data_IF_383412286235
#
_entry.id   IF_383412286235
#
_cell.length_a   1.000
_cell.length_b   1.000
_cell.length_c   1.000
_cell.angle_alpha   90.00
_cell.angle_beta   90.00
_cell.angle_gamma   90.00
#
_symmetry.space_group_name_H-M   'P 1'
#
loop_
_entity.id
_entity.type
_entity.pdbx_description
1 polymer ?
#
# COMPACT_ATOMS: atom_id res chain seq x y z
N UNK A 1 14.89 12.57 -9.60
CA UNK A 1 14.62 12.25 -8.13
C UNK A 1 13.87 11.11 -8.19
N UNK A 2 14.25 10.42 -7.02
CA UNK A 2 13.56 9.02 -7.08
C UNK A 2 12.46 9.07 -6.27
N UNK A 3 11.40 7.89 -6.30
CA UNK A 3 10.26 8.34 -5.62
C UNK A 3 10.95 8.35 -4.01
N UNK A 4 10.00 9.38 -3.45
CA UNK A 4 9.78 9.52 -2.01
C UNK A 4 9.02 8.57 -1.16
N UNK A 5 9.62 8.51 0.04
CA UNK A 5 8.86 7.38 0.87
C UNK A 5 7.33 7.57 0.76
N UNK A 6 6.66 8.42 0.95
CA UNK A 6 5.68 8.77 1.01
C UNK A 6 4.47 8.27 -0.12
N UNK A 7 5.51 8.28 -1.58
CA UNK A 7 4.41 7.83 -2.44
C UNK A 7 4.42 6.16 -2.77
N UNK A 8 5.79 5.84 -2.55
CA UNK A 8 6.04 4.17 -2.32
C UNK A 8 5.05 3.45 -1.40
N UNK A 9 4.77 4.29 -0.10
CA UNK A 9 3.98 3.42 1.00
C UNK A 9 2.89 3.78 0.59
N UNK A 10 1.54 4.73 -0.27
CA UNK A 10 0.55 4.96 -0.79
C UNK A 10 0.14 4.28 -1.92
N UNK A 11 1.55 3.63 -2.84
CA UNK A 11 1.16 2.67 -3.80
C UNK A 11 0.96 1.49 -3.04
N UNK A 12 1.87 0.94 -2.41
CA UNK A 12 2.39 -0.38 -1.94
C UNK A 12 0.75 -0.51 -0.86
N UNK A 13 0.01 0.67 -0.49
CA UNK A 13 -1.02 0.37 0.20
C UNK A 13 -2.34 0.09 -0.69
N UNK A 14 -1.99 0.95 -1.59
CA UNK A 14 -3.57 0.87 -3.02
C UNK A 14 -2.89 -0.33 -3.50
N UNK A 15 -2.14 -1.08 -3.47
CA UNK A 15 -1.81 -2.80 -4.38
C UNK A 15 -2.26 -3.44 -3.10
N UNK A 16 -2.26 -3.67 -2.01
CA UNK A 16 -2.35 -4.33 -1.15
C UNK A 16 -3.60 -4.86 -0.82
N UNK A 17 -4.24 -3.81 -0.63
CA UNK A 17 -6.31 -3.73 -0.53
C UNK A 17 -6.66 -3.92 -1.60
N UNK A 18 -6.08 -4.13 -3.13
CA UNK A 18 -6.70 -4.68 -3.86
C UNK A 18 -5.90 -6.16 -4.27
N UNK A 19 -5.36 -6.53 -3.17
CA UNK A 19 -4.39 -7.83 -3.44
C UNK A 19 -4.40 -8.68 -1.95
N UNK A 20 -5.08 -8.91 -1.64
CA UNK A 20 -5.59 -9.16 0.11
C UNK A 20 -4.32 -10.95 0.19
N UNK A 21 -4.41 -11.19 -1.00
CA UNK A 21 -3.31 -12.54 -0.89
C UNK A 21 -2.26 -12.50 -0.91
N UNK A 22 -1.59 -10.88 -1.72
CA UNK A 22 -0.30 -10.82 -1.93
C UNK A 22 0.40 -10.40 -0.90
N UNK A 23 2.06 -10.19 -0.91
CA UNK A 23 2.95 -9.42 0.01
C UNK A 23 3.40 -7.95 -0.93
N UNK A 24 3.95 -7.20 0.40
CA UNK A 24 4.72 -6.56 -0.19
C UNK A 24 5.98 -6.89 -1.14
N UNK A 25 6.65 -8.04 -1.02
CA UNK A 25 7.56 -8.66 -1.90
C UNK A 25 6.80 -8.59 -3.59
N UNK A 26 5.45 -8.96 -3.18
CA UNK A 26 5.03 -9.34 -4.66
C UNK A 26 4.29 -7.66 -5.38
N UNK A 27 4.36 -6.61 -4.59
CA UNK A 27 4.23 -5.33 -5.41
C UNK A 27 5.90 -4.78 -6.10
N UNK A 28 6.92 -5.29 -4.60
CA UNK A 28 8.06 -4.72 -5.14
C UNK A 28 8.90 -5.22 -6.35
N UNK A 29 8.66 -6.69 -6.83
CA UNK A 29 8.72 -7.66 -7.96
C UNK A 29 7.64 -7.16 -8.76
N UNK A 30 6.91 -6.67 -9.13
CA UNK A 30 5.42 -6.04 -10.01
C UNK A 30 6.07 -4.95 -10.44
N UNK A 31 6.53 -4.21 -9.59
CA UNK A 31 6.98 -2.74 -9.79
C UNK A 31 8.37 -2.53 -10.51
N UNK A 32 9.12 -3.18 -10.02
CA UNK A 32 10.47 -4.06 -10.73
C UNK A 32 10.42 -4.08 -11.87
N UNK A 33 9.25 -5.18 -12.30
CA UNK A 33 9.46 -5.58 -13.58
C UNK A 33 8.64 -4.64 -14.79
N UNK A 34 7.56 -3.80 -14.06
CA UNK A 34 7.53 -2.92 -14.76
C UNK A 34 8.43 -1.99 -15.55
N UNK A 35 9.24 -1.17 -14.32
CA UNK A 35 10.35 -0.09 -14.65
C UNK A 35 11.08 -1.16 -15.51
N UNK A 36 11.63 -2.13 -15.33
CA UNK A 36 12.64 -2.83 -16.29
C UNK A 36 12.41 -2.60 -17.35
N UNK A 37 10.93 -3.20 -18.03
CA UNK A 37 10.27 -3.29 -19.40
C UNK A 37 10.61 -2.02 -20.22
N UNK A 38 9.78 -0.44 -19.25
CA UNK A 38 10.33 0.61 -19.64
C UNK A 38 11.70 1.15 -20.01
N UNK A 39 12.50 0.19 -18.39
CA UNK A 39 13.89 0.74 -19.23
C UNK A 39 14.60 0.60 -20.32
N UNK A 40 13.94 -0.96 -20.30
CA UNK A 40 14.74 -1.45 -21.94
C UNK A 40 13.92 -0.88 -23.21
N UNK A 41 12.64 -0.51 -22.93
CA UNK A 41 12.11 0.07 -24.53
C UNK A 41 13.15 1.77 -24.65
N UNK A 42 13.54 2.34 -23.21
CA UNK A 42 14.23 3.60 -23.52
C UNK A 42 15.42 3.78 -24.13
N UNK A 43 16.02 2.51 -23.30
CA UNK A 43 17.33 2.73 -23.40
C UNK A 43 17.87 2.00 -25.37
N UNK A 44 16.86 1.52 -25.52
CA UNK A 44 16.73 1.10 -27.22
C UNK A 44 16.33 2.39 -28.05
N UNK A 45 16.16 3.15 -28.05
CA UNK A 45 15.59 4.52 -28.58
C UNK A 45 17.41 5.27 -29.17
N UNK A 46 17.05 4.93 -30.69
CA UNK A 46 18.04 5.89 -31.12
C UNK A 46 17.83 7.06 -31.87
N UNK A 47 19.12 8.29 -32.14
CA UNK A 47 19.36 9.32 -32.01
C UNK A 47 18.02 9.88 -33.64
N UNK A 48 17.85 8.93 -34.24
CA UNK A 48 16.69 9.08 -35.29
C UNK A 48 15.61 8.48 -34.89
N UNK A 49 15.09 8.15 -34.13
CA UNK A 49 13.78 7.75 -33.15
C UNK A 49 13.26 8.81 -32.56
N UNK A 50 14.39 9.68 -31.64
CA UNK A 50 14.30 11.34 -31.27
C UNK A 50 14.35 11.73 -32.41
N UNK A 51 14.47 12.09 -33.54
CA UNK A 51 14.28 13.32 -34.86
C UNK A 51 12.75 12.68 -35.14
N UNK A 52 12.92 11.30 -35.43
CA UNK A 52 11.14 11.36 -35.87
C UNK A 52 10.29 11.67 -35.10
N UNK A 53 10.46 11.45 -33.51
CA UNK A 53 9.47 12.22 -32.62
C UNK A 53 9.21 13.91 -32.97
N UNK A 54 10.34 14.54 -32.81
CA UNK A 54 10.43 15.49 -33.20
C UNK A 54 9.77 16.18 -34.39
N UNK A 55 9.63 15.46 -35.24
CA UNK A 55 9.42 15.77 -36.65
C UNK A 55 7.77 15.57 -36.84
N UNK A 56 7.41 14.42 -36.27
CA UNK A 56 6.06 13.99 -35.79
C UNK A 56 5.08 15.16 -35.17
N UNK A 57 5.91 15.63 -34.53
CA UNK A 57 5.11 17.21 -33.30
C UNK A 57 5.20 18.22 -34.00
N UNK A 58 5.12 18.75 -35.57
CA UNK A 58 5.54 19.40 -36.54
C UNK A 58 4.64 19.02 -37.69
N UNK A 59 4.09 17.98 -37.89
CA UNK A 59 3.13 17.54 -39.26
C UNK A 59 2.14 18.33 -39.74
N UNK A 60 1.61 19.03 -38.50
CA UNK A 60 0.46 19.91 -38.83
C UNK A 60 0.22 21.49 -38.95
N UNK A 61 1.89 21.94 -38.73
CA UNK A 61 2.26 23.22 -38.01
C UNK A 61 2.83 23.75 -39.60
N UNK A 62 2.46 25.02 -40.34
CA UNK A 62 2.29 26.14 -41.35
C UNK A 62 4.05 26.50 -41.24
N UNK A 63 5.01 26.21 -40.02
CA UNK A 63 5.88 26.58 -40.27
C UNK A 63 7.01 25.21 -39.49
N UNK A 64 7.24 24.70 -40.88
CA UNK A 64 8.13 23.83 -40.35
C UNK A 64 9.74 24.06 -39.73
N UNK A 65 10.22 23.87 -38.99
CA UNK A 65 11.45 23.98 -38.03
C UNK A 65 12.57 24.07 -39.32
N UNK A 66 13.50 24.93 -39.22
CA UNK A 66 14.89 24.42 -40.29
C UNK A 66 15.68 23.61 -39.36
N UNK A 67 16.71 22.90 -39.88
CA UNK A 67 17.63 22.04 -39.79
C UNK A 67 18.37 22.28 -38.11
N UNK A 68 18.89 23.47 -38.30
CA UNK A 68 19.42 24.39 -36.79
C UNK A 68 18.41 24.28 -35.98
N UNK A 69 17.08 24.26 -35.86
CA UNK A 69 16.33 24.33 -34.54
C UNK A 69 15.71 22.58 -34.93
N UNK A 70 15.93 22.02 -35.17
CA UNK A 70 15.82 20.19 -35.86
C UNK A 70 16.91 19.78 -34.48
N UNK A 71 17.93 20.28 -34.95
CA UNK A 71 19.14 19.70 -34.41
C UNK A 71 19.36 20.17 -32.74
N UNK A 72 18.77 21.44 -32.92
CA UNK A 72 18.65 21.98 -30.74
C UNK A 72 17.65 20.88 -30.73
N UNK A 73 16.29 20.44 -31.33
CA UNK A 73 15.18 20.21 -30.53
C UNK A 73 15.57 18.31 -30.52
N UNK A 74 16.20 18.05 -31.29
CA UNK A 74 16.95 16.17 -31.03
C UNK A 74 17.83 16.14 -29.47
N UNK A 75 18.86 17.27 -29.69
CA UNK A 75 19.51 17.61 -28.56
C UNK A 75 18.97 17.71 -27.21
N UNK A 76 17.91 18.09 -27.29
CA UNK A 76 17.29 18.66 -26.03
C UNK A 76 16.74 17.49 -25.55
N UNK A 77 15.59 16.49 -26.49
CA UNK A 77 14.90 14.98 -26.43
C UNK A 77 16.03 14.69 -26.01
N UNK A 78 17.10 14.27 -26.75
CA UNK A 78 18.31 13.37 -25.53
C UNK A 78 18.70 13.69 -24.52
N UNK A 79 19.02 14.59 -23.75
CA UNK A 79 19.02 15.07 -22.66
C UNK A 79 17.68 15.02 -21.55
N UNK A 80 16.59 14.67 -22.01
CA UNK A 80 15.37 14.51 -21.49
C UNK A 80 15.27 12.91 -21.16
N UNK A 81 15.15 12.26 -22.39
CA UNK A 81 15.22 10.74 -22.47
C UNK A 81 16.74 10.25 -21.15
N UNK A 82 17.82 10.72 -21.25
CA UNK A 82 19.13 10.53 -20.58
C UNK A 82 18.70 10.73 -19.19
N UNK A 83 18.09 11.48 -19.07
CA UNK A 83 17.69 12.07 -17.52
C UNK A 83 15.88 11.03 -17.09
N UNK A 84 15.11 10.39 -17.96
CA UNK A 84 14.66 9.42 -17.64
C UNK A 84 15.36 8.26 -17.57
N UNK A 85 16.06 7.72 -18.41
CA UNK A 85 16.81 6.30 -18.24
C UNK A 85 17.65 6.76 -16.55
N UNK A 86 18.28 7.71 -15.92
CA UNK A 86 18.78 7.65 -14.85
C UNK A 86 17.81 8.13 -14.01
N UNK A 87 16.55 8.71 -13.83
CA UNK A 87 15.20 8.52 -13.11
C UNK A 87 14.55 7.00 -12.59
N UNK A 88 14.61 5.90 -14.07
CA UNK A 88 14.32 4.84 -13.57
C UNK A 88 15.40 4.06 -12.57
N UNK A 89 16.57 4.14 -13.19
CA UNK A 89 18.03 3.61 -12.65
C UNK A 89 17.84 3.79 -10.92
N UNK A 90 17.56 4.75 -10.84
CA UNK A 90 17.24 5.47 -9.59
C UNK A 90 16.19 5.12 -8.51
N UNK A 91 15.13 4.77 -9.35
CA UNK A 91 13.87 4.10 -9.02
C UNK A 91 14.26 2.59 -8.48
N UNK A 92 14.48 1.93 -9.62
CA UNK A 92 15.24 0.60 -9.59
C UNK A 92 15.75 0.14 -8.44
N UNK A 93 16.92 1.22 -8.09
CA UNK A 93 17.85 1.11 -6.80
C UNK A 93 17.09 1.07 -5.47
N UNK A 94 16.17 2.10 -5.54
CA UNK A 94 15.33 1.93 -4.32
C UNK A 94 14.61 0.92 -4.38
N UNK A 95 13.63 0.55 -4.75
CA UNK A 95 13.21 -0.90 -4.97
C UNK A 95 14.20 -2.00 -4.47
N UNK A 96 15.39 -1.85 -4.62
CA UNK A 96 16.20 -3.14 -4.45
C UNK A 96 16.31 -2.72 -2.94
N UNK A 97 16.32 -1.52 -2.37
CA UNK A 97 16.25 -1.25 -1.08
C UNK A 97 15.73 -1.90 0.03
N UNK A 98 14.56 -1.52 -0.82
CA UNK A 98 12.90 -1.54 -0.15
C UNK A 98 12.74 -3.34 0.28
N UNK A 99 13.73 -4.47 -0.94
CA UNK A 99 13.48 -5.91 -1.27
C UNK A 99 14.47 -6.46 0.04
N UNK A 100 15.54 -6.05 0.14
CA UNK A 100 16.67 -6.37 1.16
C UNK A 100 15.90 -5.86 2.71
N UNK A 101 14.70 -4.89 2.65
CA UNK A 101 14.79 -4.48 4.07
C UNK A 101 14.05 -5.29 4.52
N UNK A 102 13.09 -6.03 3.42
CA UNK A 102 11.60 -7.12 3.72
C UNK A 102 12.63 -8.40 3.59
N UNK A 103 13.60 -8.41 3.10
CA UNK A 103 14.65 -9.73 3.14
C UNK A 103 15.05 -10.01 4.16
N UNK A 104 16.22 -9.38 4.77
CA UNK A 104 16.64 -9.12 6.05
C UNK A 104 15.52 -9.95 7.06
N UNK A 105 15.26 -10.51 8.12
CA UNK A 105 14.86 -10.64 9.33
C UNK A 105 14.92 -9.27 10.15
N UNK A 106 14.65 -8.20 9.61
CA UNK A 106 14.66 -7.03 9.95
C UNK A 106 13.38 -7.00 11.14
N UNK A 107 13.13 -7.35 12.08
CA UNK A 107 12.15 -6.84 13.11
C UNK A 107 11.91 -4.94 12.67
N UNK A 108 10.99 -4.78 11.86
CA UNK A 108 10.62 -3.42 11.32
C UNK A 108 10.69 -3.08 12.84
N UNK A 109 11.23 -1.95 13.16
CA UNK A 109 11.17 -0.96 13.86
C UNK A 109 10.29 -0.05 13.67
N UNK A 110 9.00 -0.67 13.55
CA UNK A 110 7.84 0.43 13.58
C UNK A 110 7.87 1.37 13.76
N UNK A 111 8.41 2.87 13.22
CA UNK A 111 7.76 4.60 14.30
C UNK A 111 6.87 4.02 15.12
N UNK A 112 7.18 4.69 16.22
CA UNK A 112 6.35 4.43 17.30
C UNK A 112 5.20 4.79 17.28
N UNK A 113 4.08 3.57 16.66
CA UNK A 113 2.63 3.44 16.79
C UNK A 113 1.31 3.87 17.38
N UNK A 114 1.63 5.53 17.82
CA UNK A 114 0.75 5.98 18.99
C UNK A 114 -0.64 5.54 18.81
N UNK A 115 -0.70 3.91 19.20
CA UNK A 115 -2.53 3.77 19.52
C UNK A 115 -3.21 4.25 21.00
N UNK A 116 -2.31 5.06 21.33
CA UNK A 116 -3.13 5.27 22.43
C UNK A 116 -4.60 5.78 22.34
N UNK A 117 -4.80 6.82 21.66
CA UNK A 117 -6.12 6.74 21.33
C UNK A 117 -6.69 6.17 20.60
N UNK A 118 -6.61 4.87 20.63
CA UNK A 118 -7.50 3.65 19.74
C UNK A 118 -8.78 3.66 20.14
N UNK A 119 -10.43 3.72 19.43
CA UNK A 119 -11.40 3.64 20.03
C UNK A 119 -11.80 2.00 19.88
N UNK A 120 -12.95 1.99 21.42
CA UNK A 120 -13.09 0.47 21.20
C UNK A 120 -14.00 -0.28 20.11
N UNK A 121 -14.01 0.57 19.18
CA UNK A 121 -14.48 0.03 17.64
C UNK A 121 -13.31 -0.33 17.09
N UNK A 122 -12.32 0.54 17.11
CA UNK A 122 -10.75 -0.08 16.29
C UNK A 122 -10.30 -1.46 16.88
N UNK A 123 -10.00 -1.00 18.36
CA UNK A 123 -10.38 -2.47 19.08
C UNK A 123 -10.11 -3.93 18.92
N UNK A 124 -11.93 -3.53 18.59
CA UNK A 124 -12.51 -4.86 18.45
C UNK A 124 -12.37 -5.45 17.04
N UNK A 125 -12.21 -4.30 15.91
CA UNK A 125 -12.02 -4.87 14.60
C UNK A 125 -10.22 -5.22 14.53
N UNK A 126 -9.52 -4.70 15.11
CA UNK A 126 -7.91 -5.42 15.42
C UNK A 126 -8.36 -6.60 16.02
N UNK A 127 -8.85 -6.88 17.20
CA UNK A 127 -8.99 -8.29 17.40
C UNK A 127 -9.55 -9.17 16.50
N UNK A 128 -11.11 -8.70 16.17
CA UNK A 128 -11.31 -9.98 14.81
C UNK A 128 -10.25 -10.07 13.84
N UNK A 129 -9.40 -8.91 13.38
CA UNK A 129 -8.84 -8.84 12.38
C UNK A 129 -7.47 -10.26 12.37
N UNK A 130 -6.94 -9.97 13.86
CA UNK A 130 -5.49 -10.83 14.83
C UNK A 130 -6.07 -12.24 15.14
N UNK A 131 -7.28 -12.84 14.43
CA UNK A 131 -8.06 -13.65 15.15
C UNK A 131 -8.18 -14.32 17.17
N UNK A 132 -8.08 -12.92 17.42
CA UNK A 132 -7.83 -13.02 18.77
C UNK A 132 -9.66 -13.40 19.62
N UNK A 133 -10.16 -12.50 18.55
CA UNK A 133 -11.84 -13.23 19.15
C UNK A 133 -12.32 -14.45 19.17
N UNK A 134 -11.66 -15.41 17.71
CA UNK A 134 -12.14 -16.32 17.71
C UNK A 134 -11.14 -17.64 18.48
N UNK A 135 -9.69 -16.81 18.66
CA UNK A 135 -8.86 -17.51 19.69
C UNK A 135 -9.62 -17.92 21.20
N UNK A 136 -10.27 -16.49 21.51
CA UNK A 136 -10.85 -16.77 22.91
C UNK A 136 -11.68 -17.30 23.09
N UNK A 137 -12.61 -17.98 21.75
CA UNK A 137 -14.04 -18.64 21.69
C UNK A 137 -13.93 -20.02 21.79
N UNK A 138 -12.20 -20.31 21.01
CA UNK A 138 -12.19 -21.39 21.16
C UNK A 138 -11.58 -22.38 22.42
N UNK A 139 -10.79 -21.03 23.07
CA UNK A 139 -10.19 -22.13 24.67
C UNK A 139 -11.54 -21.63 25.48
N UNK A 140 -12.73 -21.83 24.81
CA UNK A 140 -13.66 -21.95 26.50
C UNK A 140 -14.33 -23.16 26.03
N UNK A 141 -13.84 -23.97 27.13
CA UNK A 141 -14.50 -25.66 27.23
C UNK A 141 -16.19 -25.64 26.90
N UNK A 142 -16.56 -24.86 27.07
CA UNK A 142 -18.58 -24.49 26.86
C UNK A 142 -18.96 -23.66 25.87
N UNK A 143 -17.80 -23.09 24.99
CA UNK A 143 -18.30 -21.74 24.61
C UNK A 143 -18.65 -20.23 25.39
N UNK A 144 -18.52 -19.12 24.42
CA UNK A 144 -18.34 -17.82 25.51
C UNK A 144 -19.74 -17.22 24.93
N UNK A 145 -20.46 -16.30 25.04
CA UNK A 145 -21.41 -15.58 25.03
C UNK A 145 -20.54 -14.39 24.91
N UNK A 146 -21.43 -13.35 23.60
CA UNK A 146 -20.89 -12.20 23.30
C UNK A 146 -20.53 -11.37 24.58
N UNK A 147 -21.31 -11.49 25.77
CA UNK A 147 -20.92 -10.67 27.22
C UNK A 147 -20.08 -10.96 27.92
N UNK A 148 -19.60 -12.60 27.91
CA UNK A 148 -18.44 -12.88 28.92
C UNK A 148 -17.28 -12.90 27.31
N UNK A 149 -17.07 -12.58 26.39
CA UNK A 149 -16.34 -12.61 25.51
C UNK A 149 -16.25 -10.54 25.70
N UNK A 150 -16.96 -9.71 25.70
CA UNK A 150 -16.71 -8.36 26.03
C UNK A 150 -15.93 -8.11 27.37
N UNK A 151 -16.45 -9.48 28.51
CA UNK A 151 -15.53 -8.65 29.56
C UNK A 151 -14.09 -9.46 29.75
N UNK A 152 -13.75 -10.56 28.82
CA UNK A 152 -12.40 -11.21 28.57
C UNK A 152 -11.51 -9.65 27.90
N UNK A 153 -12.47 -9.75 26.95
CA UNK A 153 -11.64 -8.73 25.89
C UNK A 153 -11.87 -6.86 26.86
N UNK A 154 -12.42 -6.48 27.69
CA UNK A 154 -12.32 -5.42 28.63
C UNK A 154 -11.00 -5.29 29.67
N UNK A 155 -10.50 -6.63 30.02
CA UNK A 155 -9.86 -7.02 30.39
C UNK A 155 -8.04 -6.89 29.59
N UNK A 156 -8.13 -6.71 28.47
CA UNK A 156 -7.48 -6.15 27.62
C UNK A 156 -6.86 -5.18 26.95
N UNK A 157 -7.79 -4.66 26.60
CA UNK A 157 -7.71 -2.82 26.46
C UNK A 157 -8.56 -1.98 27.20
N UNK A 158 -8.56 -2.21 28.83
CA UNK A 158 -9.12 -1.50 29.40
C UNK A 158 -10.71 -0.47 29.18
N UNK A 159 -11.04 -1.36 27.94
CA UNK A 159 -12.43 -0.30 27.50
C UNK A 159 -13.44 -1.12 28.98
N UNK A 160 -14.40 -1.05 28.94
CA UNK A 160 -15.92 -1.41 29.73
C UNK A 160 -16.26 -2.35 28.44
N UNK A 161 -17.23 -3.36 29.38
CA UNK A 161 -17.83 -3.96 28.83
C UNK A 161 -18.97 -3.88 27.65
N UNK A 162 -19.73 -2.90 28.33
CA UNK A 162 -20.73 -2.15 27.69
C UNK A 162 -20.61 -1.31 26.05
N UNK A 163 -19.34 -1.29 26.40
CA UNK A 163 -19.26 -0.17 25.11
C UNK A 163 -18.27 -1.35 23.76
N UNK A 164 -17.73 -2.25 24.13
CA UNK A 164 -17.59 -3.65 23.01
C UNK A 164 -18.36 -3.86 22.54
N UNK A 165 -19.49 -4.42 23.55
CA UNK A 165 -20.55 -5.20 23.58
C UNK A 165 -21.74 -4.93 22.17
N UNK A 166 -21.96 -3.74 21.72
CA UNK A 166 -22.74 -3.49 20.65
C UNK A 166 -22.21 -4.17 19.63
N UNK A 167 -20.64 -3.61 18.97
CA UNK A 167 -19.83 -3.73 17.56
C UNK A 167 -19.67 -5.42 18.22
N UNK A 168 -19.26 -6.35 18.96
CA UNK A 168 -18.90 -7.81 19.04
C UNK A 168 -20.50 -8.22 18.86
N UNK A 169 -21.68 -7.73 18.80
CA UNK A 169 -22.65 -8.47 18.66
C UNK A 169 -22.93 -8.81 17.35
N UNK A 170 -22.50 -7.41 16.74
CA UNK A 170 -22.78 -7.78 15.17
C UNK A 170 -21.77 -7.78 14.58
N UNK A 171 -20.76 -8.52 14.96
CA UNK A 171 -19.92 -9.15 14.03
C UNK A 171 -19.74 -10.16 13.19
N UNK A 172 -21.43 -11.00 13.81
CA UNK A 172 -21.73 -12.38 12.45
C UNK A 172 -23.15 -11.41 11.96
N UNK A 173 -23.12 -10.54 12.33
CA UNK A 173 -24.21 -9.90 11.21
C UNK A 173 -24.17 -9.75 9.92
N UNK A 174 -24.83 -9.93 9.26
CA UNK A 174 -24.63 -9.53 7.62
C UNK A 174 -24.75 -8.17 6.75
N UNK A 175 -25.50 -7.83 7.79
CA UNK A 175 -25.80 -6.28 7.65
C UNK A 175 -25.18 -5.36 8.36
N UNK A 176 -23.43 -4.78 7.67
CA UNK A 176 -22.39 -4.02 7.85
C UNK A 176 -22.56 -2.21 7.71
N UNK A 177 -24.34 -1.60 7.15
CA UNK A 177 -24.59 -0.53 7.23
C UNK A 177 -25.04 -0.32 8.73
N UNK A 178 -25.54 -1.13 9.24
CA UNK A 178 -26.15 -0.48 10.73
C UNK A 178 -25.20 0.34 11.44
N UNK A 179 -25.41 1.11 12.16
CA UNK A 179 -23.67 2.38 12.41
C UNK A 179 -23.20 1.65 13.54
N UNK A 180 -23.74 0.67 14.28
CA UNK A 180 -23.36 -0.21 15.48
C UNK A 180 -22.11 -1.78 14.97
N UNK A 181 -22.35 -1.74 13.62
CA UNK A 181 -21.94 -2.73 13.34
C UNK A 181 -19.86 -2.40 13.17
N UNK A 182 -18.81 -2.86 13.64
CA UNK A 182 -17.40 -2.72 13.59
C UNK A 182 -17.19 -2.72 12.36
N UNK A 183 -17.48 -3.22 10.88
CA UNK A 183 -16.93 -2.32 9.70
C UNK A 183 -17.97 -1.75 8.94
N UNK A 184 -18.34 -1.13 9.53
CA UNK A 184 -19.76 0.33 9.27
C UNK A 184 -18.97 1.13 8.63
N UNK A 185 -17.93 1.65 9.37
CA UNK A 185 -17.12 3.14 8.72
C UNK A 185 -15.63 2.25 7.88
N UNK A 186 -15.89 2.18 6.34
CA UNK A 186 -14.92 1.86 5.37
C UNK A 186 -13.42 2.93 5.94
N UNK A 187 -13.05 3.90 6.34
CA UNK A 187 -12.24 4.37 6.62
C UNK A 187 -11.57 4.15 7.94
N UNK A 188 -12.44 3.75 9.01
CA UNK A 188 -11.84 3.45 10.04
C UNK A 188 -11.60 2.08 10.03
N UNK A 189 -11.94 0.58 9.21
CA UNK A 189 -11.87 -0.55 8.74
C UNK A 189 -10.23 -0.25 8.16
N UNK A 190 -10.11 0.73 7.51
CA UNK A 190 -8.93 0.92 6.58
C UNK A 190 -7.68 1.05 7.10
N UNK A 191 -7.78 1.97 8.03
CA UNK A 191 -6.96 2.64 9.15
C UNK A 191 -6.46 1.82 10.03
N UNK A 192 -7.71 0.43 10.97
CA UNK A 192 -6.75 -0.41 11.36
C UNK A 192 -6.04 -1.54 10.73
N UNK A 193 -6.84 -1.85 9.55
CA UNK A 193 -5.95 -2.97 8.93
C UNK A 193 -4.39 -2.67 8.77
N UNK A 194 -4.46 -1.47 7.95
CA UNK A 194 -3.04 -0.74 7.85
C UNK A 194 -1.99 -0.57 9.05
N UNK A 195 -2.88 -0.11 9.99
CA UNK A 195 -1.85 -0.15 11.27
C UNK A 195 -1.25 -1.56 11.40
N UNK A 196 -1.99 -2.38 11.34
CA UNK A 196 -1.59 -4.15 11.73
C UNK A 196 -1.04 -4.65 10.86
N UNK A 197 -0.75 -4.27 9.40
CA UNK A 197 -0.18 -4.65 8.27
C UNK A 197 1.33 -4.15 8.69
N UNK A 198 1.26 -2.70 8.84
CA UNK A 198 2.24 -1.98 9.14
C UNK A 198 3.55 -2.61 10.63
N UNK A 199 2.94 -2.94 11.70
CA UNK A 199 3.18 -3.85 12.49
C UNK A 199 3.67 -5.34 11.79
N UNK A 200 3.42 -5.56 10.84
CA UNK A 200 4.06 -7.05 10.55
C UNK A 200 3.03 -8.04 10.71
N UNK A 201 1.83 -7.98 10.61
CA UNK A 201 0.42 -9.00 11.03
C UNK A 201 -0.15 -9.43 9.72
N UNK A 202 -0.16 -10.56 9.92
CA UNK A 202 -0.96 -11.04 8.41
C UNK A 202 -2.43 -11.64 9.32
N UNK A 203 -3.41 -10.50 8.53
CA UNK A 203 -4.89 -10.34 8.53
C UNK A 203 -5.50 -11.73 8.54
N UNK A 204 -6.67 -11.89 9.06
CA UNK A 204 -7.39 -13.12 9.39
C UNK A 204 -8.10 -12.88 7.53
N UNK A 205 -8.22 -13.85 6.97
CA UNK A 205 -9.32 -13.42 5.60
C UNK A 205 -10.53 -13.72 6.44
#
# INVERSE_FOLDING_TARGET
MARDFMTYERELYNYLLKNEDKKPLDFIIQETNKLKKILDIVSQKTDEDIRNEVMEGFTDKLNIPDEKDINYLVKTGKTRFEGTIQHLKDELKFLEIKKRELGVGSIVETEELDLSNSTAVEKIIAYNELGIIEHIRNNAEFGISNNALSKALSLLCGERPQTLRPSLNRLSDKDTDHKDHPYHTTKTVERVKYSLIKLGFKLKN
#
